data_IF_316904749702
#
_entry.id   IF_316904749702
#
_cell.length_a   1.000
_cell.length_b   1.000
_cell.length_c   1.000
_cell.angle_alpha   90.00
_cell.angle_beta   90.00
_cell.angle_gamma   90.00
#
_symmetry.space_group_name_H-M   'P 1'
#
loop_
_entity.id
_entity.type
_entity.pdbx_description
1 polymer ?
#
# COMPACT_ATOMS: atom_id res chain seq x y z
N UNK A 1 -18.25 -31.62 10.30
CA UNK A 1 -17.39 -31.33 8.63
C UNK A 1 -16.39 -30.41 9.32
N UNK A 2 -14.88 -30.68 9.39
CA UNK A 2 -13.71 -30.08 9.34
C UNK A 2 -13.32 -29.30 7.77
N UNK A 3 -13.61 -27.98 8.30
CA UNK A 3 -13.38 -26.87 7.09
C UNK A 3 -12.22 -26.18 7.59
N UNK A 4 -10.69 -26.41 7.63
CA UNK A 4 -10.34 -24.91 7.45
C UNK A 4 -9.65 -24.44 8.66
N UNK A 5 -8.70 -24.75 9.28
CA UNK A 5 -7.74 -24.26 10.17
C UNK A 5 -6.58 -23.56 9.76
N UNK A 6 -6.71 -22.99 7.85
CA UNK A 6 -5.25 -23.30 7.14
C UNK A 6 -5.54 -21.46 6.75
N UNK A 7 -4.48 -20.96 7.13
CA UNK A 7 -3.88 -19.62 6.30
C UNK A 7 -4.66 -18.77 6.23
N UNK A 8 -4.26 -17.29 6.66
CA UNK A 8 -5.28 -16.22 6.29
C UNK A 8 -5.39 -15.88 4.65
N UNK A 9 -5.94 -15.75 4.28
CA UNK A 9 -6.32 -15.15 2.80
C UNK A 9 -5.04 -14.10 3.14
N UNK A 10 -4.15 -14.49 1.44
CA UNK A 10 -3.06 -13.35 1.35
C UNK A 10 -4.14 -12.28 1.47
N UNK A 11 -3.71 -11.12 2.19
CA UNK A 11 -4.53 -9.65 2.07
C UNK A 11 -4.66 -9.14 0.59
N UNK A 12 -3.86 -9.46 0.05
CA UNK A 12 -3.78 -8.94 -1.98
C UNK A 12 -5.15 -9.83 -2.43
N UNK A 13 -5.26 -10.77 -2.49
CA UNK A 13 -6.31 -11.49 -3.16
C UNK A 13 -8.04 -10.70 -2.87
N UNK A 14 -7.95 -9.39 -1.89
CA UNK A 14 -9.20 -9.01 -1.59
C UNK A 14 -9.03 -7.73 -2.09
N UNK A 15 -7.53 -7.21 -2.86
CA UNK A 15 -7.10 -5.90 -3.62
C UNK A 15 -8.66 -5.75 -4.80
N UNK A 16 -8.50 -4.68 -4.80
CA UNK A 16 -9.67 -3.72 -6.17
C UNK A 16 -8.71 -3.94 -6.85
N UNK A 17 -7.83 -4.30 -7.18
CA UNK A 17 -6.67 -4.43 -8.55
C UNK A 17 -6.30 -5.40 -8.89
N UNK A 18 -6.83 -6.60 -8.36
CA UNK A 18 -6.75 -7.73 -9.08
C UNK A 18 -7.53 -8.10 -10.22
N UNK A 19 -9.17 -7.39 -10.13
CA UNK A 19 -9.34 -7.94 -11.66
C UNK A 19 -9.20 -6.75 -12.80
N UNK A 20 -8.30 -5.94 -12.72
CA UNK A 20 -7.69 -4.91 -13.72
C UNK A 20 -6.14 -5.43 -14.27
N UNK A 21 -5.80 -4.34 -15.41
CA UNK A 21 -4.79 -4.85 -16.21
C UNK A 21 -3.41 -4.43 -15.04
N UNK A 22 -2.88 -5.56 -14.83
CA UNK A 22 -1.35 -5.28 -13.83
C UNK A 22 -0.98 -3.92 -14.92
N UNK A 23 -0.43 -3.59 -15.68
CA UNK A 23 0.65 -2.68 -16.24
C UNK A 23 -0.01 -1.82 -15.79
N UNK A 24 -1.69 -0.99 -15.66
CA UNK A 24 -2.11 0.35 -15.24
C UNK A 24 -1.54 0.83 -14.13
N UNK A 25 -0.86 -0.02 -12.66
CA UNK A 25 0.16 -0.44 -11.59
C UNK A 25 1.02 0.45 -11.82
N UNK A 26 1.35 0.32 -12.97
CA UNK A 26 3.23 0.58 -12.99
C UNK A 26 3.32 1.55 -13.92
N UNK A 27 2.10 2.30 -14.32
CA UNK A 27 2.45 3.52 -15.45
C UNK A 27 3.34 5.22 -14.62
N UNK A 28 3.36 5.72 -15.24
CA UNK A 28 4.33 6.94 -15.54
C UNK A 28 3.38 8.72 -15.41
N UNK A 29 3.76 9.49 -14.70
CA UNK A 29 3.59 10.62 -14.80
C UNK A 29 1.81 11.04 -14.51
N UNK A 30 1.12 11.53 -15.33
CA UNK A 30 -0.53 11.66 -15.37
C UNK A 30 -1.43 10.98 -14.81
N UNK A 31 -1.06 9.60 -15.20
CA UNK A 31 -1.29 8.02 -15.31
C UNK A 31 -1.41 8.04 -13.81
N UNK A 32 -0.53 8.03 -12.86
CA UNK A 32 -0.60 7.93 -12.02
C UNK A 32 -1.53 8.17 -10.57
N UNK A 33 -2.22 9.36 -11.25
CA UNK A 33 -3.86 9.69 -10.61
C UNK A 33 -4.93 8.28 -11.02
N UNK A 34 -4.79 7.69 -11.80
CA UNK A 34 -6.01 6.78 -12.17
C UNK A 34 -5.44 5.47 -11.55
N UNK A 35 -4.29 5.45 -11.26
CA UNK A 35 -3.80 3.73 -10.42
C UNK A 35 -4.43 4.59 -9.03
N UNK A 36 -4.04 5.76 -8.55
CA UNK A 36 -4.17 6.26 -6.99
C UNK A 36 -5.25 5.90 -6.83
N UNK A 37 -6.26 6.27 -7.76
CA UNK A 37 -7.99 6.23 -7.70
C UNK A 37 -9.12 4.89 -6.89
N UNK A 38 -7.97 3.56 -7.77
CA UNK A 38 -8.40 2.36 -7.50
C UNK A 38 -8.06 2.05 -6.14
N UNK A 39 -6.60 2.49 -5.98
CA UNK A 39 -6.28 2.14 -4.56
C UNK A 39 -7.21 2.88 -3.34
N UNK A 40 -7.61 3.98 -3.64
CA UNK A 40 -8.78 4.77 -2.42
C UNK A 40 -9.48 4.33 -2.25
N UNK A 41 -9.91 3.02 -2.91
CA UNK A 41 -10.91 2.35 -3.02
C UNK A 41 -10.99 0.78 -2.91
N UNK A 42 -10.05 0.59 -1.90
CA UNK A 42 -9.53 -0.68 -1.95
C UNK A 42 -9.47 -1.24 -0.29
N UNK A 43 -10.10 -2.12 -0.09
CA UNK A 43 -10.17 -2.43 1.30
C UNK A 43 -8.96 -2.95 2.19
N UNK A 44 -7.95 -3.22 1.14
CA UNK A 44 -7.00 -3.61 1.90
C UNK A 44 -5.53 -2.72 1.48
N UNK A 45 -5.75 -1.35 1.22
CA UNK A 45 -5.10 -0.16 1.21
C UNK A 45 -3.66 -0.04 1.82
N UNK A 46 -4.03 0.08 3.18
CA UNK A 46 -3.04 0.20 4.10
C UNK A 46 -2.30 -1.13 4.56
N UNK A 47 -2.66 -2.54 4.00
CA UNK A 47 -1.87 -3.70 3.94
C UNK A 47 -0.71 -3.81 2.78
N UNK A 48 -1.41 -3.10 1.90
CA UNK A 48 -0.81 -3.26 0.54
C UNK A 48 0.38 -2.12 0.58
N UNK A 49 -0.07 -0.88 1.65
CA UNK A 49 0.93 0.12 1.30
C UNK A 49 2.35 -0.56 2.44
N UNK A 50 1.87 -0.83 3.27
CA UNK A 50 2.75 -1.54 5.06
C UNK A 50 4.01 -2.21 3.95
N UNK A 51 3.39 -3.51 3.18
CA UNK A 51 4.00 -4.62 2.92
C UNK A 51 5.20 -3.43 1.85
N UNK A 52 4.81 -2.64 0.95
CA UNK A 52 5.13 -1.87 -0.52
C UNK A 52 6.67 -1.32 0.34
N UNK A 53 6.14 -0.89 1.45
CA UNK A 53 7.46 -0.09 2.34
C UNK A 53 8.69 -0.95 3.07
N UNK A 54 7.86 -1.72 3.57
CA UNK A 54 8.73 -2.96 4.47
C UNK A 54 9.82 -3.82 3.23
N UNK A 55 9.41 -3.83 1.86
CA UNK A 55 9.77 -4.52 1.21
C UNK A 55 10.77 -4.00 0.41
N UNK A 56 10.64 -2.34 0.41
CA UNK A 56 10.93 -1.18 -0.30
C UNK A 56 10.67 -0.99 -1.71
N UNK A 57 10.05 -1.61 -2.43
CA UNK A 57 9.08 -1.90 -3.11
C UNK A 57 9.77 -1.11 -4.82
N UNK A 58 10.52 -1.30 -5.57
CA UNK A 58 10.88 -0.47 -6.33
C UNK A 58 10.06 0.48 -7.72
N UNK A 59 8.87 -0.38 -7.66
CA UNK A 59 8.44 0.43 -8.96
C UNK A 59 6.68 0.90 -8.63
N UNK A 60 5.92 0.93 -9.60
CA UNK A 60 4.32 1.01 -9.94
C UNK A 60 3.65 1.97 -8.67
N UNK A 61 2.78 2.11 -8.39
CA UNK A 61 1.81 2.56 -7.09
C UNK A 61 1.17 1.42 -6.17
N UNK A 62 1.55 1.74 -5.41
CA UNK A 62 0.88 0.96 -4.12
C UNK A 62 0.48 1.74 -3.00
N UNK A 63 -0.77 0.97 -2.68
CA UNK A 63 -1.70 1.28 -1.30
C UNK A 63 -1.57 3.12 -1.63
N UNK A 64 -1.81 3.62 -2.56
CA UNK A 64 -2.14 4.67 -3.02
C UNK A 64 -1.35 5.73 -2.98
N UNK A 65 0.25 4.85 -3.24
CA UNK A 65 1.23 5.97 -2.99
C UNK A 65 2.33 5.33 -4.30
N UNK A 66 3.10 6.43 -5.40
CA UNK A 66 3.94 6.19 -6.01
C UNK A 66 5.21 5.62 -5.49
N UNK A 67 5.70 5.14 -6.40
CA UNK A 67 7.64 4.96 -6.13
C UNK A 67 8.34 6.40 -5.75
N UNK A 68 8.29 7.42 -6.21
CA UNK A 68 9.14 8.51 -5.72
C UNK A 68 8.41 8.96 -3.92
N UNK A 69 7.02 9.00 -3.90
CA UNK A 69 6.31 9.16 -2.60
C UNK A 69 7.10 8.12 -1.47
N UNK A 70 6.76 6.49 -2.20
CA UNK A 70 7.63 5.88 -0.86
C UNK A 70 9.17 6.02 -0.23
N UNK A 71 9.90 6.16 -1.86
CA UNK A 71 11.09 6.50 -1.75
C UNK A 71 11.50 8.15 -0.52
N UNK A 72 11.06 8.83 -0.74
CA UNK A 72 11.09 9.71 -0.10
C UNK A 72 10.61 9.41 1.31
N UNK A 73 9.36 8.88 1.47
CA UNK A 73 8.87 8.34 2.81
C UNK A 73 10.20 7.36 3.61
N UNK A 74 10.58 6.63 3.09
CA UNK A 74 11.66 5.78 3.19
C UNK A 74 13.14 6.84 3.77
N UNK A 75 13.26 7.56 2.95
CA UNK A 75 14.50 7.96 3.07
C UNK A 75 14.40 9.40 4.66
N UNK A 76 12.88 9.60 4.56
CA UNK A 76 13.04 10.93 6.31
C UNK A 76 13.12 9.55 7.48
N UNK A 77 12.34 8.36 6.97
CA UNK A 77 12.61 7.47 8.53
C UNK A 77 13.35 6.24 8.21
N UNK A 78 14.70 6.23 8.07
CA UNK A 78 15.62 4.92 7.92
C UNK A 78 15.56 4.52 9.14
N UNK A 79 15.39 4.66 10.53
CA UNK A 79 14.78 4.20 11.40
C UNK A 79 13.75 3.08 11.46
N UNK A 80 12.71 3.26 10.39
CA UNK A 80 11.48 2.35 10.59
C UNK A 80 11.60 1.25 10.17
N UNK A 81 11.18 0.18 10.65
CA UNK A 81 11.57 -1.20 10.45
C UNK A 81 9.83 -2.12 10.57
N UNK A 82 9.31 -1.53 10.76
CA UNK A 82 7.58 -2.20 10.86
C UNK A 82 6.44 -1.23 10.43
N UNK A 83 6.44 -0.84 9.07
CA UNK A 83 5.93 -0.03 8.79
C UNK A 83 4.07 -0.21 8.77
N UNK A 84 3.66 -2.12 8.88
CA UNK A 84 2.67 -2.19 9.20
C UNK A 84 2.31 -1.81 10.44
N UNK A 85 2.86 -1.79 11.61
CA UNK A 85 2.79 -1.27 13.52
C UNK A 85 2.64 -0.04 13.21
N UNK A 86 3.38 0.91 12.74
CA UNK A 86 3.88 2.67 12.56
C UNK A 86 1.85 2.61 11.89
N UNK A 87 1.69 1.85 11.23
CA UNK A 87 0.22 2.41 9.42
C UNK A 87 -0.91 2.14 10.51
N UNK A 88 -0.44 1.31 10.98
CA UNK A 88 -2.13 0.48 12.33
C UNK A 88 -2.27 0.64 13.69
N UNK A 89 -1.49 0.87 14.64
CA UNK A 89 -1.10 1.34 15.85
C UNK A 89 -0.55 2.15 15.81
N UNK A 90 0.26 3.03 15.53
CA UNK A 90 0.90 4.65 15.66
C UNK A 90 -0.12 5.92 15.37
N UNK A 91 0.08 6.90 16.38
CA UNK A 91 -0.89 7.86 16.80
C UNK A 91 -0.01 9.38 16.19
N UNK A 92 0.99 9.01 15.88
CA UNK A 92 1.87 10.32 15.53
C UNK A 92 1.15 10.65 14.32
N UNK A 93 1.57 12.03 13.40
CA UNK A 93 0.88 12.71 12.24
C UNK A 93 1.21 12.26 11.28
N UNK A 94 2.18 11.18 10.95
CA UNK A 94 2.44 10.35 10.04
C UNK A 94 1.47 9.38 9.65
N UNK A 95 1.17 8.68 10.75
CA UNK A 95 0.60 7.18 10.92
C UNK A 95 -0.65 7.56 10.27
N UNK A 96 -1.19 8.81 10.50
CA UNK A 96 -2.23 9.75 10.36
C UNK A 96 -2.62 10.01 8.82
N UNK A 97 -1.42 10.51 8.46
CA UNK A 97 -1.10 10.89 7.36
C UNK A 97 -1.44 9.48 6.22
N UNK A 98 -0.48 8.79 6.56
CA UNK A 98 -0.54 7.40 6.05
C UNK A 98 -1.86 6.25 5.73
N UNK A 99 -2.96 6.69 6.77
CA UNK A 99 -3.99 6.04 6.84
C UNK A 99 -5.13 6.77 6.10
N UNK A 100 -4.93 8.31 6.13
CA UNK A 100 -5.36 9.09 5.18
C UNK A 100 -5.92 9.00 3.82
N UNK A 101 -4.07 9.17 3.42
CA UNK A 101 -3.59 9.14 1.96
C UNK A 101 -4.35 10.75 1.68
N UNK A 102 -3.51 11.23 0.52
CA UNK A 102 -3.95 12.51 -0.23
C UNK A 102 -4.86 11.37 -1.66
N UNK A 103 -5.70 11.68 -2.36
CA UNK A 103 -6.18 11.26 -2.91
C UNK A 103 -5.81 11.88 -4.34
#
# INVERSE_FOLDING_TARGET
MTTTLALYPHWADAAACTDIDPDSLFVRGAAQRQARSICFRCSVRLHCLADSLDAEMMFGVWGGMTERERRALLRRHPEERNWKRRIFEGRDPLARFLREGEG
#
